data_IF_509523563157
#
_entry.id   IF_509523563157
#
_cell.length_a   1.000
_cell.length_b   1.000
_cell.length_c   1.000
_cell.angle_alpha   90.00
_cell.angle_beta   90.00
_cell.angle_gamma   90.00
#
_symmetry.space_group_name_H-M   'P 1'
#
loop_
_entity.id
_entity.type
_entity.pdbx_description
1 polymer ?
#
# COMPACT_ATOMS: atom_id res chain seq x y z
N UNK A 1 1.65 -20.01 -3.90
CA UNK A 1 0.23 -19.52 -3.17
C UNK A 1 0.50 -18.42 -4.90
N UNK A 2 -1.18 -18.39 -5.72
CA UNK A 2 -1.23 -17.83 -6.10
C UNK A 2 -1.15 -17.98 -7.79
N UNK A 3 -0.84 -17.67 -8.95
CA UNK A 3 -1.91 -16.26 -8.65
C UNK A 3 -2.96 -16.26 -8.63
N UNK A 4 -3.46 -15.09 -7.72
CA UNK A 4 -4.66 -14.52 -7.18
C UNK A 4 -5.08 -13.53 -7.88
N UNK A 5 -5.40 -13.89 -9.13
CA UNK A 5 -5.80 -12.52 -10.14
C UNK A 5 -7.74 -12.24 -9.71
N UNK A 6 -7.93 -10.74 -9.62
CA UNK A 6 -9.46 -10.04 -9.30
C UNK A 6 -9.33 -10.02 -10.31
N UNK A 7 -10.68 -10.42 -10.90
CA UNK A 7 -11.71 -10.33 -12.09
C UNK A 7 -12.53 -8.69 -11.87
N UNK A 8 -12.38 -8.97 -10.28
CA UNK A 8 -14.06 -7.99 -10.30
C UNK A 8 -13.39 -7.50 -8.89
N UNK A 9 -13.94 -6.32 -8.25
CA UNK A 9 -13.70 -6.04 -6.47
C UNK A 9 -14.60 -6.77 -5.47
N UNK A 10 -15.79 -7.09 -5.70
CA UNK A 10 -16.34 -8.59 -5.41
C UNK A 10 -15.59 -9.99 -4.92
N UNK A 11 -14.91 -10.00 -6.07
CA UNK A 11 -13.18 -11.40 -5.47
C UNK A 11 -12.33 -10.57 -4.21
N UNK A 12 -12.81 -9.43 -4.00
CA UNK A 12 -11.35 -9.11 -2.67
C UNK A 12 -11.65 -9.73 -1.66
N UNK A 13 -12.62 -9.45 -0.86
CA UNK A 13 -13.27 -10.13 -0.02
C UNK A 13 -13.96 -11.66 0.25
N UNK A 14 -14.51 -11.83 -1.73
CA UNK A 14 -14.84 -13.81 -1.51
C UNK A 14 -14.15 -14.45 -1.14
N UNK A 15 -14.25 -15.83 -0.60
CA UNK A 15 -13.69 -17.08 0.21
C UNK A 15 -12.95 -17.20 -0.94
N UNK A 16 -11.78 -17.78 -0.68
CA UNK A 16 -10.55 -18.37 -2.15
C UNK A 16 -10.79 -19.82 -1.60
N UNK A 17 -10.69 -20.23 -2.84
CA UNK A 17 -10.86 -22.13 -2.54
C UNK A 17 -9.46 -22.23 -1.89
N UNK A 18 -9.42 -23.40 -1.04
CA UNK A 18 -8.75 -23.35 -0.46
C UNK A 18 -7.06 -24.48 -1.22
N UNK A 19 -7.16 -24.57 -2.64
CA UNK A 19 -6.27 -24.73 -3.60
C UNK A 19 -5.24 -23.62 -3.67
N UNK A 20 -5.51 -22.14 -3.19
CA UNK A 20 -5.31 -20.71 -3.60
C UNK A 20 -3.76 -20.72 -3.01
N UNK A 21 -3.83 -22.11 -1.68
CA UNK A 21 -2.76 -21.91 -0.58
C UNK A 21 -1.70 -22.60 -1.40
N UNK A 22 -1.99 -23.84 -1.21
CA UNK A 22 -1.28 -24.76 -2.16
C UNK A 22 0.19 -23.90 -2.53
N UNK A 23 1.07 -25.27 -2.08
CA UNK A 23 2.43 -25.19 -2.78
C UNK A 23 2.29 -25.48 -4.59
N UNK A 24 2.76 -24.23 -5.40
CA UNK A 24 2.83 -23.70 -6.47
C UNK A 24 4.52 -23.46 -7.24
N UNK A 25 5.19 -24.52 -7.45
CA UNK A 25 6.45 -23.58 -7.92
C UNK A 25 5.89 -23.10 -9.13
N UNK A 26 6.84 -21.87 -9.44
CA UNK A 26 7.00 -21.39 -10.87
C UNK A 26 8.17 -20.40 -10.70
N UNK A 27 7.78 -19.88 -12.42
CA UNK A 27 9.26 -18.55 -12.29
C UNK A 27 8.77 -17.48 -12.11
N UNK A 28 9.51 -15.87 -11.51
CA UNK A 28 8.59 -15.19 -11.75
C UNK A 28 8.81 -14.91 -13.00
N UNK A 29 7.92 -13.61 -12.77
CA UNK A 29 7.56 -13.23 -13.77
C UNK A 29 7.11 -11.29 -14.23
N UNK A 30 7.97 -10.93 -15.30
CA UNK A 30 7.93 -9.97 -15.32
C UNK A 30 7.72 -9.25 -16.58
N UNK A 31 7.00 -8.14 -17.01
CA UNK A 31 6.58 -7.15 -18.07
C UNK A 31 6.72 -6.03 -17.84
N UNK A 32 7.35 -5.11 -18.14
CA UNK A 32 8.07 -4.33 -17.82
C UNK A 32 6.90 -3.09 -18.76
N UNK A 33 6.02 -2.31 -18.32
CA UNK A 33 5.54 -1.07 -19.18
C UNK A 33 6.24 0.34 -18.09
N UNK A 34 6.89 1.12 -18.52
CA UNK A 34 7.31 2.06 -18.59
C UNK A 34 6.29 3.40 -18.39
N UNK A 35 5.66 3.30 -19.42
CA UNK A 35 4.28 4.50 -19.72
C UNK A 35 3.58 4.53 -18.52
N UNK A 36 2.88 3.36 -17.48
CA UNK A 36 2.28 3.95 -16.19
C UNK A 36 3.05 4.52 -15.51
N UNK A 37 4.82 4.37 -15.18
CA UNK A 37 5.58 5.02 -14.28
C UNK A 37 5.84 6.54 -14.63
N UNK A 38 6.16 6.71 -16.19
CA UNK A 38 5.70 8.29 -16.30
C UNK A 38 4.67 8.94 -16.27
N UNK A 39 3.61 8.39 -16.23
CA UNK A 39 2.03 8.76 -15.95
C UNK A 39 1.57 9.17 -14.85
N UNK A 40 2.01 7.87 -13.64
CA UNK A 40 1.86 8.15 -12.56
C UNK A 40 2.63 7.86 -11.43
N UNK A 41 3.97 7.82 -11.42
CA UNK A 41 4.66 7.65 -10.46
C UNK A 41 5.91 8.41 -10.95
N UNK A 42 5.85 9.87 -11.60
CA UNK A 42 6.87 10.70 -11.88
C UNK A 42 7.16 11.90 -10.91
N UNK A 43 8.23 12.42 -11.16
CA UNK A 43 8.45 13.65 -9.74
C UNK A 43 7.42 14.59 -10.09
N UNK A 44 6.22 14.51 -10.89
CA UNK A 44 5.10 15.76 -10.30
C UNK A 44 4.30 14.90 -9.32
N UNK A 45 4.18 13.46 -9.31
CA UNK A 45 3.50 13.00 -8.18
C UNK A 45 3.89 12.93 -7.12
N UNK A 46 5.60 12.40 -7.06
CA UNK A 46 6.16 12.72 -5.83
C UNK A 46 6.18 14.39 -5.40
N UNK A 47 5.86 15.60 -6.20
CA UNK A 47 5.62 17.16 -5.21
C UNK A 47 4.44 17.45 -5.20
N UNK A 48 3.10 16.60 -5.73
CA UNK A 48 2.20 16.75 -5.23
C UNK A 48 1.56 15.93 -4.00
N UNK A 49 2.40 14.80 -3.61
CA UNK A 49 2.50 14.08 -2.32
C UNK A 49 3.31 14.89 -1.33
N UNK A 50 4.44 15.18 -1.44
CA UNK A 50 5.01 16.14 -0.86
C UNK A 50 4.19 17.09 -0.06
N UNK A 51 3.50 18.09 -1.24
CA UNK A 51 2.61 19.40 -1.15
C UNK A 51 1.14 19.46 -0.50
N UNK A 52 0.68 17.61 -0.29
CA UNK A 52 -0.25 17.72 0.19
C UNK A 52 -0.73 18.04 1.56
N UNK A 53 -1.66 19.16 1.81
CA UNK A 53 -1.99 19.59 3.14
C UNK A 53 -2.54 18.19 4.15
N UNK A 54 -3.60 17.37 3.39
CA UNK A 54 -4.37 16.34 4.17
C UNK A 54 -3.90 15.10 3.80
N UNK A 55 -3.32 14.08 4.67
CA UNK A 55 -3.49 12.58 4.58
C UNK A 55 -4.43 11.94 3.72
N UNK A 56 -5.77 12.67 3.00
CA UNK A 56 -6.98 12.25 1.67
C UNK A 56 -6.06 12.63 0.48
N UNK A 57 -5.37 13.84 0.36
CA UNK A 57 -4.75 14.59 -0.33
C UNK A 57 -3.81 13.59 -0.73
N UNK A 58 -2.75 12.92 0.42
CA UNK A 58 -1.41 12.37 -0.28
C UNK A 58 -2.04 11.39 -0.82
N UNK A 59 -3.20 10.52 -0.32
CA UNK A 59 -3.46 9.30 -0.59
C UNK A 59 -4.05 8.82 -1.62
N UNK A 60 -5.19 10.34 -2.66
CA UNK A 60 -5.08 10.63 -3.43
C UNK A 60 -4.48 10.63 -4.50
N UNK A 61 -3.09 10.82 -4.09
CA UNK A 61 -2.30 10.50 -5.12
C UNK A 61 -1.35 9.29 -5.21
N UNK A 62 -1.22 8.79 -4.06
CA UNK A 62 -0.37 7.72 -3.86
C UNK A 62 -1.30 6.34 -4.25
N UNK A 63 -2.19 6.07 -3.50
CA UNK A 63 -3.12 5.05 -3.41
C UNK A 63 -4.72 5.51 -3.23
N UNK A 64 -5.47 5.80 -4.54
CA UNK A 64 -6.40 6.66 -4.24
C UNK A 64 -7.77 5.31 -3.66
N UNK A 65 -8.30 6.49 -2.54
CA UNK A 65 -9.49 4.82 -2.15
C UNK A 65 -10.93 4.65 -3.02
N UNK A 66 -10.80 5.26 -4.18
CA UNK A 66 -12.15 5.50 -5.04
C UNK A 66 -11.67 4.04 -6.31
N UNK A 67 -12.54 3.05 -6.26
CA UNK A 67 -12.45 1.85 -7.38
C UNK A 67 -12.24 2.33 -8.92
N UNK A 68 -11.56 2.21 -10.07
CA UNK A 68 -11.03 2.34 -10.99
C UNK A 68 -10.28 3.05 -11.24
N UNK A 69 -9.66 3.99 -9.58
CA UNK A 69 -8.63 4.90 -10.07
C UNK A 69 -7.00 4.58 -9.74
N UNK A 70 -6.14 4.99 -10.47
CA UNK A 70 -4.51 4.54 -10.27
C UNK A 70 -3.86 5.38 -9.67
N UNK A 71 -3.09 5.37 -8.79
CA UNK A 71 -2.57 6.09 -8.11
C UNK A 71 -0.92 6.08 -8.54
N UNK A 72 0.03 6.22 -7.70
CA UNK A 72 1.36 5.80 -7.90
C UNK A 72 2.27 4.72 -7.50
N UNK A 73 1.21 4.16 -6.05
CA UNK A 73 1.33 2.72 -6.12
C UNK A 73 1.09 2.04 -6.81
N UNK A 74 -0.41 1.55 -6.95
CA UNK A 74 -0.67 0.42 -7.76
C UNK A 74 0.35 0.26 -9.07
N UNK A 75 0.47 1.92 -9.53
CA UNK A 75 1.24 2.00 -10.85
C UNK A 75 2.53 1.29 -10.81
N UNK A 76 3.68 1.09 -9.60
CA UNK A 76 4.74 0.50 -9.42
C UNK A 76 4.44 -0.75 -9.25
N UNK A 77 3.17 -1.34 -8.84
CA UNK A 77 3.42 -2.57 -8.84
C UNK A 77 3.20 -3.18 -10.38
N UNK A 78 2.04 -2.70 -10.98
CA UNK A 78 1.48 -3.21 -12.65
C UNK A 78 2.93 -2.74 -13.33
N UNK A 79 3.46 -1.84 -13.23
CA UNK A 79 4.37 -1.84 -14.24
C UNK A 79 5.54 -2.59 -14.16
N UNK A 80 5.79 -4.02 -13.39
CA UNK A 80 6.89 -4.92 -13.39
C UNK A 80 6.02 -5.58 -14.20
N UNK A 81 5.02 -6.19 -14.16
CA UNK A 81 4.55 -7.40 -14.27
C UNK A 81 2.91 -7.90 -13.43
N UNK A 82 3.35 -9.21 -14.04
CA UNK A 82 2.08 -10.23 -13.17
C UNK A 82 2.43 -10.71 -11.88
N UNK A 83 3.53 -10.82 -11.62
CA UNK A 83 3.87 -10.96 -10.14
C UNK A 83 3.66 -9.48 -9.01
N UNK A 84 4.38 -8.61 -9.41
CA UNK A 84 4.14 -7.46 -9.04
C UNK A 84 2.42 -7.05 -8.49
N UNK A 85 2.04 -7.38 -10.04
CA UNK A 85 0.46 -6.56 -10.16
C UNK A 85 -0.25 -7.74 -9.32
N UNK A 86 -0.29 -8.82 -8.75
CA UNK A 86 -1.12 -9.64 -8.10
C UNK A 86 -1.20 -8.79 -6.42
N UNK A 87 -2.44 -8.22 -6.26
CA UNK A 87 -2.45 -7.30 -5.39
C UNK A 87 -2.38 -8.64 -3.96
N UNK A 88 -2.22 -10.14 -3.72
CA UNK A 88 -2.30 -10.85 -3.00
C UNK A 88 -0.59 -11.66 -2.88
N UNK A 89 -0.33 -11.60 -3.56
CA UNK A 89 1.51 -12.21 -3.92
C UNK A 89 2.14 -11.72 -4.45
N UNK A 90 2.14 -10.17 -4.85
CA UNK A 90 3.45 -8.42 -4.81
C UNK A 90 4.85 -9.10 -4.17
N UNK A 91 4.27 -9.75 -2.94
CA UNK A 91 5.19 -9.54 -2.19
C UNK A 91 6.49 -10.87 -2.54
N UNK A 92 6.12 -11.51 -3.52
CA UNK A 92 6.70 -12.95 -4.01
C UNK A 92 7.45 -12.37 -4.96
N UNK A 93 7.84 -11.10 -5.16
CA UNK A 93 8.95 -10.30 -6.19
C UNK A 93 9.88 -9.75 -5.12
N UNK A 94 11.06 -10.07 -5.01
CA UNK A 94 11.96 -8.98 -3.93
C UNK A 94 11.74 -7.76 -4.16
N UNK A 95 11.76 -6.98 -5.07
CA UNK A 95 11.50 -5.47 -5.71
C UNK A 95 9.96 -4.84 -4.85
N UNK A 96 9.34 -5.66 -4.42
CA UNK A 96 7.93 -5.61 -3.29
C UNK A 96 8.76 -4.35 -2.28
N UNK A 97 9.74 -5.02 -1.85
CA UNK A 97 10.20 -4.49 0.00
C UNK A 97 10.97 -2.75 -0.73
N UNK A 98 11.64 -2.54 -2.05
CA UNK A 98 12.08 -1.50 -2.39
C UNK A 98 10.68 -0.88 -2.94
N UNK A 99 9.45 -1.55 -3.40
CA UNK A 99 8.54 -0.35 -3.85
C UNK A 99 8.24 0.94 -2.65
N UNK A 100 8.01 -0.65 -1.52
CA UNK A 100 7.28 -0.03 -0.06
C UNK A 100 8.03 0.78 0.57
N UNK A 101 9.78 0.44 0.63
CA UNK A 101 10.57 0.99 0.80
C UNK A 101 10.23 2.66 0.89
N UNK A 102 9.97 3.01 -0.45
CA UNK A 102 10.04 4.42 -1.43
C UNK A 102 8.55 5.07 -0.87
N UNK A 103 7.14 3.83 -0.67
CA UNK A 103 5.92 4.60 -0.18
C UNK A 103 6.39 5.05 1.10
N UNK A 104 6.80 4.59 2.05
CA UNK A 104 7.30 4.90 3.23
C UNK A 104 8.25 5.91 3.52
N UNK A 105 9.01 6.21 2.74
CA UNK A 105 9.76 7.25 2.77
C UNK A 105 8.99 8.59 2.10
N UNK A 106 8.11 8.35 1.20
CA UNK A 106 7.19 9.19 0.97
C UNK A 106 6.31 10.02 1.91
N UNK A 107 6.03 8.81 2.74
CA UNK A 107 4.87 8.94 3.90
C UNK A 107 5.89 9.33 5.17
N UNK A 108 6.74 9.23 5.54
CA UNK A 108 7.55 9.81 6.58
C UNK A 108 7.69 11.38 5.95
N UNK A 109 8.47 11.41 5.39
CA UNK A 109 8.80 13.07 4.44
C UNK A 109 7.23 13.81 4.61
N UNK A 110 6.54 13.40 4.21
CA UNK A 110 5.19 14.19 4.28
C UNK A 110 4.81 14.18 5.73
N UNK A 111 4.79 13.69 6.69
CA UNK A 111 4.65 13.89 8.05
C UNK A 111 5.46 14.48 8.75
N UNK A 112 7.09 14.26 8.48
CA UNK A 112 7.87 15.36 8.77
C UNK A 112 7.39 16.94 8.94
N UNK A 113 7.48 17.16 7.42
CA UNK A 113 6.72 18.08 6.94
C UNK A 113 5.42 19.19 7.70
N UNK A 114 4.49 18.32 8.04
CA UNK A 114 3.53 18.57 8.95
C UNK A 114 3.53 18.52 10.13
N UNK A 115 4.68 18.24 10.86
CA UNK A 115 4.74 18.06 12.37
C UNK A 115 3.47 17.17 12.99
N UNK A 116 2.93 17.38 14.33
CA UNK A 116 1.95 16.35 15.30
C UNK A 116 0.71 16.10 14.27
N UNK A 117 0.37 17.10 14.14
CA UNK A 117 -1.30 16.93 12.98
C UNK A 117 -0.74 15.30 11.98
N UNK A 118 -0.27 15.95 11.15
CA UNK A 118 0.29 14.22 10.53
C UNK A 118 1.19 13.23 10.74
N UNK A 119 1.46 13.58 11.72
CA UNK A 119 2.06 12.13 11.96
C UNK A 119 0.87 10.96 12.62
N UNK A 120 -0.33 11.49 13.55
CA UNK A 120 -1.72 10.67 13.41
C UNK A 120 -2.72 10.83 12.94
N UNK A 121 -2.31 11.36 11.08
CA UNK A 121 -3.71 11.47 10.27
C UNK A 121 -4.15 10.27 9.76
N UNK A 122 -4.72 9.92 9.82
CA UNK A 122 -5.90 8.95 9.13
C UNK A 122 -6.95 9.32 8.43
N UNK A 123 -6.98 8.53 7.45
CA UNK A 123 -8.55 8.91 6.52
C UNK A 123 -8.90 7.24 5.85
N UNK A 124 -10.08 6.79 5.67
CA UNK A 124 -10.29 5.55 5.11
C UNK A 124 -11.09 4.61 5.89
N UNK A 125 -11.01 3.58 5.59
CA UNK A 125 -11.80 2.27 6.41
C UNK A 125 -10.96 1.11 6.18
N UNK A 126 -11.56 -0.24 6.63
CA UNK A 126 -10.67 -0.95 7.22
C UNK A 126 -10.93 -1.91 5.71
N UNK A 127 -11.75 -1.47 5.04
CA UNK A 127 -12.13 -2.31 3.67
C UNK A 127 -11.33 -1.55 1.98
N UNK A 128 -10.36 -2.06 1.50
CA UNK A 128 -9.96 -1.92 -0.06
C UNK A 128 -11.22 -1.04 -0.38
N UNK A 129 -11.01 0.36 -1.50
CA UNK A 129 -11.96 1.45 -1.77
C UNK A 129 -12.72 2.28 -1.22
N UNK A 130 -13.22 2.01 0.83
CA UNK A 130 -13.96 2.49 1.05
C UNK A 130 -15.09 2.30 1.20
N UNK A 131 -15.80 1.11 0.81
CA UNK A 131 -17.02 1.06 0.84
C UNK A 131 -18.45 2.03 1.65
N UNK A 132 -19.37 2.80 1.31
CA UNK A 132 -19.75 3.29 2.15
C UNK A 132 -20.10 2.96 3.74
N UNK A 133 -20.31 1.61 3.67
CA UNK A 133 -20.79 0.96 5.10
C UNK A 133 -19.54 0.27 6.05
N UNK A 134 -18.72 0.41 4.95
CA UNK A 134 -17.20 0.11 6.56
C UNK A 134 -17.28 0.99 7.15
N UNK A 135 -16.43 0.63 8.62
CA UNK A 135 -15.67 1.22 9.45
C UNK A 135 -14.55 2.01 9.30
N UNK A 136 -15.12 3.75 9.63
CA UNK A 136 -13.22 4.34 9.65
C UNK A 136 -12.68 3.77 10.69
N UNK A 137 -10.99 3.42 9.83
CA UNK A 137 -9.99 3.29 11.03
C UNK A 137 -9.88 4.56 12.05
N UNK A 138 -8.99 4.07 12.80
CA UNK A 138 -8.70 4.98 13.96
C UNK A 138 -7.22 4.48 14.45
N UNK A 139 -6.30 5.89 15.13
CA UNK A 139 -5.15 5.49 15.76
C UNK A 139 -5.58 4.26 16.75
N UNK A 140 -6.99 3.71 17.00
CA UNK A 140 -6.62 2.83 18.19
C UNK A 140 -6.99 1.41 17.29
N UNK A 141 -7.92 1.35 16.12
CA UNK A 141 -7.63 0.32 15.31
C UNK A 141 -6.65 -0.82 15.11
N UNK A 142 -6.70 -2.08 15.18
CA UNK A 142 -5.76 -2.81 15.58
C UNK A 142 -5.54 -4.09 14.10
N UNK A 143 -3.49 -3.67 14.02
CA UNK A 143 -3.63 -4.41 12.61
C UNK A 143 -2.94 -5.75 13.03
N UNK A 144 -3.28 -6.71 12.51
CA UNK A 144 -2.58 -8.21 12.40
C UNK A 144 -2.11 -8.52 11.54
N UNK A 145 -0.91 -9.62 12.06
CA UNK A 145 0.43 -9.71 11.14
C UNK A 145 0.48 -11.50 11.01
N UNK A 146 -0.48 -11.75 11.59
CA UNK A 146 -0.40 -13.13 11.66
C UNK A 146 0.93 -14.10 12.19
N UNK A 147 1.25 -15.02 11.76
CA UNK A 147 2.73 -15.47 11.66
C UNK A 147 3.69 -14.64 12.33
N UNK A 148 3.51 -13.89 11.05
CA UNK A 148 5.09 -12.78 10.99
C UNK A 148 5.25 -11.71 11.85
N UNK A 149 4.19 -12.25 13.36
CA UNK A 149 4.42 -10.83 13.71
C UNK A 149 2.79 -10.68 14.69
N UNK A 150 3.19 -9.95 15.89
CA UNK A 150 1.78 -9.59 17.36
C UNK A 150 1.74 -8.67 16.49
N UNK A 151 -0.25 -8.88 17.14
CA UNK A 151 -0.72 -7.54 17.02
C UNK A 151 -0.85 -6.46 17.33
N UNK A 152 -0.76 -5.10 16.84
CA UNK A 152 -0.60 -3.62 17.70
C UNK A 152 -1.58 -2.83 16.38
N UNK A 153 -1.77 -1.74 17.60
CA UNK A 153 -2.34 -0.53 17.51
C UNK A 153 -2.12 0.36 16.37
N UNK A 154 -2.49 0.70 15.29
CA UNK A 154 -1.80 1.89 14.15
C UNK A 154 -1.26 2.81 14.67
N UNK A 155 -1.34 3.49 16.28
CA UNK A 155 -0.55 4.67 17.14
C UNK A 155 0.66 4.08 16.88
N UNK A 156 0.73 3.10 17.25
CA UNK A 156 2.68 2.10 17.51
C UNK A 156 3.16 2.06 16.27
N UNK A 157 2.63 2.37 14.87
CA UNK A 157 2.68 2.21 13.75
C UNK A 157 3.51 3.43 12.97
N UNK A 158 2.80 4.40 13.51
CA UNK A 158 3.04 5.50 12.98
C UNK A 158 4.56 6.57 12.97
N UNK A 159 5.27 6.18 13.64
CA UNK A 159 6.46 6.88 13.63
C UNK A 159 7.52 5.98 13.79
N UNK A 160 8.58 6.39 12.55
CA UNK A 160 9.84 5.52 12.53
C UNK A 160 10.92 5.40 13.44
N UNK A 161 10.47 6.48 14.57
CA UNK A 161 11.40 6.82 15.90
C UNK A 161 10.44 6.42 17.21
N UNK A 162 9.79 5.92 16.96
CA UNK A 162 9.18 5.18 18.46
C UNK A 162 8.03 3.48 18.59
N UNK A 163 8.06 3.08 19.37
CA UNK A 163 7.85 1.90 19.06
C UNK A 163 8.81 0.71 19.23
N UNK A 164 8.41 -0.07 18.08
CA UNK A 164 9.67 -0.97 17.86
C UNK A 164 10.49 -0.59 16.45
N UNK A 165 10.31 0.66 16.47
CA UNK A 165 11.16 1.42 14.62
C UNK A 165 11.78 2.68 15.76
N UNK A 166 13.13 2.67 15.01
CA UNK A 166 14.20 3.26 15.09
C UNK A 166 15.26 3.39 13.90
N UNK A 167 14.48 3.82 12.81
CA UNK A 167 15.10 4.48 11.86
C UNK A 167 14.56 5.57 11.04
N UNK A 168 15.63 6.24 9.79
CA UNK A 168 15.50 7.16 9.26
C UNK A 168 15.93 6.60 7.53
N UNK A 169 15.35 7.63 6.54
CA UNK A 169 15.86 7.88 5.07
C UNK A 169 16.41 9.04 4.95
N UNK A 170 17.55 8.80 4.00
CA UNK A 170 18.47 9.54 3.50
C UNK A 170 18.30 10.23 2.32
#
# INVERSE_FOLDING_TARGET
MGPLNLHGLDEIYAPRDPSAWRYNPRCLMRSFNSALLRRFANADAVRRMLAAQTIQEFLGVLDPGTAGRIGAHAAGHVALGPTMGDVFASVQDPVFFLHHAMVDRLWGMWQVAGGPERRCALNGTGWMFDPPWATAVTVDTVVEFGILGSPRKIKELMDPFAGEYCYTYL
#
